data_IF_210617966768
#
_entry.id   IF_210617966768
#
_cell.length_a   1.000
_cell.length_b   1.000
_cell.length_c   1.000
_cell.angle_alpha   90.00
_cell.angle_beta   90.00
_cell.angle_gamma   90.00
#
_symmetry.space_group_name_H-M   'P 1'
#
loop_
_entity.id
_entity.type
_entity.pdbx_description
1 polymer ?
#
# COMPACT_ATOMS: atom_id res chain seq x y z
N UNK A 1 33.27 -32.73 11.65
CA UNK A 1 32.21 -32.38 11.74
C UNK A 1 31.73 -32.44 10.07
N UNK A 2 32.03 -33.47 9.61
CA UNK A 2 31.65 -33.48 8.12
C UNK A 2 30.36 -33.09 7.68
N UNK A 3 30.53 -32.12 6.81
CA UNK A 3 28.78 -31.07 5.98
C UNK A 3 28.52 -31.81 4.92
N UNK A 4 27.27 -32.25 5.54
CA UNK A 4 26.67 -33.59 4.19
C UNK A 4 26.20 -32.79 2.50
N UNK A 5 27.04 -32.18 1.70
CA UNK A 5 27.03 -31.52 0.53
C UNK A 5 26.28 -32.27 -0.47
N UNK A 6 25.85 -33.27 -0.35
CA UNK A 6 24.71 -34.11 -1.31
C UNK A 6 23.28 -33.20 -1.95
N UNK A 7 23.27 -33.14 -3.16
CA UNK A 7 22.10 -32.45 -4.03
C UNK A 7 21.05 -32.47 -3.49
N UNK A 8 20.80 -33.51 -2.62
CA UNK A 8 19.49 -33.99 -2.51
C UNK A 8 19.69 -33.10 -0.37
N UNK A 9 20.25 -32.92 0.38
CA UNK A 9 20.58 -32.18 1.04
C UNK A 9 20.66 -30.75 0.63
N UNK A 10 21.40 -30.15 -0.28
CA UNK A 10 21.19 -28.80 -0.32
C UNK A 10 19.41 -28.57 -1.45
N UNK A 11 19.32 -29.06 -1.67
CA UNK A 11 17.75 -29.60 -2.49
C UNK A 11 16.68 -28.70 -1.15
N UNK A 12 17.03 -29.74 -0.44
CA UNK A 12 15.85 -29.91 0.80
C UNK A 12 15.97 -28.50 1.56
N UNK A 13 17.35 -27.92 1.54
CA UNK A 13 17.61 -26.79 2.35
C UNK A 13 17.83 -25.82 1.92
N UNK A 14 17.27 -25.65 0.56
CA UNK A 14 17.11 -24.57 -0.60
C UNK A 14 15.72 -24.58 -0.25
N UNK A 15 14.93 -25.39 -0.50
CA UNK A 15 13.38 -26.05 -0.18
C UNK A 15 12.94 -25.56 0.79
N UNK A 16 13.66 -25.53 1.88
CA UNK A 16 13.04 -25.45 3.20
C UNK A 16 13.04 -23.49 3.68
N UNK A 17 14.24 -23.18 2.86
CA UNK A 17 14.91 -21.76 2.90
C UNK A 17 13.33 -20.84 2.50
N UNK A 18 13.31 -21.68 1.25
CA UNK A 18 12.12 -21.12 0.11
C UNK A 18 10.73 -20.97 0.44
N UNK A 19 10.94 -22.30 1.07
CA UNK A 19 9.22 -22.26 2.53
C UNK A 19 9.59 -21.48 3.36
N UNK A 20 10.51 -21.42 3.95
CA UNK A 20 10.07 -19.74 4.78
C UNK A 20 9.88 -18.52 4.64
N UNK A 21 10.04 -18.09 3.24
CA UNK A 21 9.44 -17.36 2.37
C UNK A 21 8.41 -17.57 1.57
N UNK A 22 7.48 -18.56 1.58
CA UNK A 22 6.23 -18.82 0.97
C UNK A 22 5.13 -18.14 1.74
N UNK A 23 4.70 -17.65 0.62
CA UNK A 23 3.24 -16.60 0.71
C UNK A 23 2.59 -17.55 1.89
N UNK A 24 1.95 -16.76 3.01
CA UNK A 24 0.65 -16.76 3.86
C UNK A 24 0.10 -17.96 2.97
N UNK A 25 -0.90 -19.00 3.90
CA UNK A 25 -1.84 -19.57 3.20
C UNK A 25 -3.29 -19.11 2.67
N UNK A 26 -3.66 -17.84 3.41
CA UNK A 26 -3.72 -16.77 3.20
C UNK A 26 -3.99 -16.10 1.34
N UNK A 27 -2.75 -15.93 1.15
CA UNK A 27 -2.55 -15.39 -0.51
C UNK A 27 -2.41 -16.70 -1.57
N UNK A 28 -2.07 -17.61 -1.38
CA UNK A 28 -2.05 -19.13 -1.93
C UNK A 28 -2.70 -19.15 -3.16
N UNK A 29 -2.40 -19.34 -4.00
CA UNK A 29 -3.77 -19.25 -5.22
C UNK A 29 -5.00 -17.83 -5.46
N UNK A 30 -4.61 -17.25 -4.43
CA UNK A 30 -5.63 -15.55 -4.91
C UNK A 30 -4.92 -14.60 -5.69
N UNK A 31 -5.95 -14.14 -6.31
CA UNK A 31 -5.61 -13.38 -7.36
C UNK A 31 -4.47 -12.18 -7.27
N UNK A 32 -4.22 -11.94 -5.87
CA UNK A 32 -2.95 -11.10 -5.66
C UNK A 32 -1.63 -11.66 -5.21
N UNK A 33 -2.00 -12.95 -5.46
CA UNK A 33 -0.57 -13.43 -5.03
C UNK A 33 0.62 -13.01 -5.19
N UNK A 34 0.75 -12.91 -6.64
CA UNK A 34 2.18 -12.48 -7.13
C UNK A 34 2.32 -11.11 -6.67
N UNK A 35 1.71 -10.27 -6.38
CA UNK A 35 1.62 -8.65 -5.58
C UNK A 35 2.04 -8.92 -3.79
N UNK A 36 1.44 -10.05 -3.55
CA UNK A 36 2.03 -10.02 -1.73
C UNK A 36 3.43 -10.97 -2.00
N UNK A 37 3.69 -11.56 -2.72
CA UNK A 37 5.34 -12.09 -2.99
C UNK A 37 5.98 -11.00 -3.37
N UNK A 38 5.83 -9.64 -3.93
CA UNK A 38 6.83 -8.54 -3.81
C UNK A 38 7.27 -8.22 -2.62
N UNK A 39 8.86 -8.59 -2.67
CA UNK A 39 9.16 -8.31 -1.31
C UNK A 39 9.80 -6.97 -1.08
N UNK A 40 10.48 -6.40 -1.91
CA UNK A 40 10.43 -4.88 -1.72
C UNK A 40 9.70 -4.05 -1.71
N UNK A 41 9.47 -3.10 -0.07
CA UNK A 41 8.40 -2.29 -0.08
C UNK A 41 8.47 -1.19 -0.76
N UNK A 42 9.40 -0.58 -2.46
CA UNK A 42 9.35 0.57 -2.62
C UNK A 42 8.75 -0.10 -4.31
N UNK A 43 9.08 -1.44 -4.44
CA UNK A 43 8.66 -2.28 -5.70
C UNK A 43 7.17 -2.74 -5.79
N UNK A 44 6.99 -3.14 -4.54
CA UNK A 44 5.69 -2.96 -4.27
C UNK A 44 4.27 -1.77 -3.93
N UNK A 45 4.83 -0.31 -3.46
CA UNK A 45 4.45 0.95 -3.93
C UNK A 45 4.29 0.61 -4.82
N UNK A 46 5.51 1.00 -6.05
CA UNK A 46 5.16 1.20 -7.63
C UNK A 46 4.36 0.40 -8.11
N UNK A 47 3.90 -0.46 -7.78
CA UNK A 47 3.12 -1.51 -8.35
C UNK A 47 1.84 -1.25 -7.75
N UNK A 48 1.47 -1.04 -6.70
CA UNK A 48 0.30 -0.91 -6.13
C UNK A 48 -0.15 0.83 -7.05
N UNK A 49 0.71 1.62 -6.96
CA UNK A 49 0.44 2.83 -8.05
C UNK A 49 0.24 2.83 -9.14
N UNK A 50 0.56 1.74 -9.88
CA UNK A 50 0.31 1.39 -10.99
C UNK A 50 -0.71 1.05 -11.17
N UNK A 51 -1.01 0.15 -10.44
CA UNK A 51 -2.82 -0.46 -10.45
C UNK A 51 -3.55 0.63 -10.23
N UNK A 52 -2.85 1.22 -9.18
CA UNK A 52 -4.71 2.03 -8.57
C UNK A 52 -4.73 2.84 -9.97
N UNK A 53 -3.38 3.42 -10.85
CA UNK A 53 -3.30 4.37 -12.38
C UNK A 53 -4.49 3.45 -12.99
N UNK A 54 -3.75 2.27 -13.24
CA UNK A 54 -4.55 1.55 -14.60
C UNK A 54 -6.11 1.42 -14.35
N UNK A 55 -6.61 1.30 -12.89
CA UNK A 55 -8.04 1.25 -12.42
C UNK A 55 -8.66 2.30 -12.55
N UNK A 56 -8.10 3.70 -12.42
CA UNK A 56 -8.45 5.31 -12.79
C UNK A 56 -8.82 5.86 -14.46
N UNK A 57 -7.50 5.02 -15.09
CA UNK A 57 -7.63 4.53 -16.60
C UNK A 57 -8.74 4.22 -17.41
N UNK A 58 -8.95 3.02 -16.80
CA UNK A 58 -10.06 2.33 -16.98
C UNK A 58 -11.45 2.58 -16.59
N UNK A 59 -11.71 3.40 -15.77
CA UNK A 59 -12.84 4.37 -15.60
C UNK A 59 -12.81 5.27 -16.21
N UNK A 60 -12.30 5.84 -17.42
CA UNK A 60 -12.32 6.85 -18.11
C UNK A 60 -11.45 8.22 -17.06
N UNK A 61 -10.79 8.77 -16.49
CA UNK A 61 -10.21 9.31 -15.42
C UNK A 61 -8.97 9.34 -16.76
N UNK A 62 -8.35 11.18 -16.75
CA UNK A 62 -7.38 10.90 -17.38
C UNK A 62 -5.80 10.99 -16.48
N UNK A 63 -4.98 10.23 -16.45
CA UNK A 63 -4.06 9.96 -15.90
C UNK A 63 -2.77 10.47 -16.15
N UNK A 64 -1.90 11.19 -15.31
CA UNK A 64 -0.83 11.13 -16.13
C UNK A 64 0.37 11.25 -14.54
N UNK A 65 1.61 10.81 -15.08
CA UNK A 65 2.64 10.49 -14.36
C UNK A 65 3.32 12.46 -13.70
N UNK A 66 3.75 11.79 -12.38
CA UNK A 66 4.05 12.86 -11.75
C UNK A 66 5.16 13.42 -11.76
N UNK A 67 5.85 14.13 -12.32
CA UNK A 67 7.34 15.15 -12.83
C UNK A 67 8.08 15.50 -11.26
N UNK A 68 7.98 15.50 -9.90
CA UNK A 68 8.09 15.97 -8.71
C UNK A 68 8.28 14.47 -8.01
N UNK A 69 8.39 14.30 -6.69
CA UNK A 69 8.16 13.72 -5.58
C UNK A 69 7.17 13.70 -4.39
N UNK A 70 6.65 14.78 -4.92
CA UNK A 70 5.46 15.64 -3.97
C UNK A 70 4.10 14.68 -4.01
N UNK A 71 3.79 14.17 -5.16
CA UNK A 71 3.03 13.47 -5.38
C UNK A 71 3.12 11.98 -6.31
N UNK A 72 2.01 11.22 -6.59
CA UNK A 72 2.13 10.54 -7.43
C UNK A 72 1.60 10.38 -8.46
N UNK A 73 0.63 10.75 -9.02
CA UNK A 73 -0.09 10.54 -10.20
C UNK A 73 -0.79 12.60 -10.32
N UNK A 74 -1.58 12.65 -11.19
CA UNK A 74 -1.97 13.57 -11.76
C UNK A 74 -3.06 13.00 -12.23
N UNK A 75 -4.49 13.01 -11.87
CA UNK A 75 -5.94 12.29 -11.86
C UNK A 75 -6.84 13.49 -12.20
N UNK A 76 -7.04 13.55 -13.03
CA UNK A 76 -8.71 14.50 -13.57
C UNK A 76 -7.76 15.95 -12.88
N UNK A 77 -6.81 16.48 -13.25
CA UNK A 77 -6.31 17.85 -12.98
C UNK A 77 -5.76 17.68 -11.66
N UNK A 78 -6.21 16.46 -10.76
CA UNK A 78 -5.89 16.77 -8.62
C UNK A 78 -4.28 15.99 -8.83
N UNK A 79 -3.98 16.45 -7.79
CA UNK A 79 -2.68 16.07 -7.73
C UNK A 79 -2.76 14.65 -6.76
N UNK A 80 -2.38 13.29 -6.77
CA UNK A 80 -2.90 12.55 -6.12
C UNK A 80 -1.75 11.81 -5.18
N UNK A 81 -1.55 11.72 -4.10
CA UNK A 81 -0.64 10.94 -3.59
C UNK A 81 -1.08 9.03 -3.03
N UNK A 82 -0.76 8.41 -3.55
CA UNK A 82 -1.30 7.15 -3.51
C UNK A 82 -0.72 6.58 -2.12
N UNK A 83 -1.46 5.82 -1.26
CA UNK A 83 -1.08 4.95 -0.18
C UNK A 83 -1.75 3.16 -0.36
N UNK A 84 -0.60 2.04 -0.92
CA UNK A 84 -0.91 1.31 -0.90
C UNK A 84 -0.31 -0.19 0.69
N UNK A 85 -1.67 -0.69 1.11
CA UNK A 85 -1.28 -1.67 1.80
C UNK A 85 -2.03 -2.96 1.46
N UNK A 86 -1.16 -4.17 1.88
CA UNK A 86 -1.84 -4.98 2.15
C UNK A 86 -2.36 -5.56 3.45
N UNK A 87 -3.45 -6.62 3.54
CA UNK A 87 -3.83 -7.04 5.12
C UNK A 87 -2.81 -7.61 6.23
N UNK A 88 -3.10 -6.64 6.65
CA UNK A 88 -2.03 -6.65 8.11
C UNK A 88 -2.37 -8.38 8.94
N UNK A 89 -1.25 -8.93 9.08
CA UNK A 89 -1.72 -10.35 9.95
C UNK A 89 -2.18 -11.00 8.84
N UNK A 90 -2.62 -11.06 8.00
CA UNK A 90 -3.62 -11.89 6.75
C UNK A 90 -5.09 -11.86 7.81
N UNK A 91 -5.78 -10.91 8.09
CA UNK A 91 -6.82 -10.26 8.99
C UNK A 91 -7.37 -9.48 7.81
N UNK A 92 -8.67 -9.83 7.16
CA UNK A 92 -8.96 -9.64 5.89
C UNK A 92 -9.42 -7.93 6.53
N UNK A 93 -9.62 -7.13 5.61
CA UNK A 93 -9.96 -6.13 5.60
C UNK A 93 -9.08 -5.14 6.70
N UNK A 94 -8.19 -5.44 7.66
CA UNK A 94 -7.17 -4.53 8.23
C UNK A 94 -6.23 -4.49 7.46
N UNK A 95 -5.76 -3.41 7.44
CA UNK A 95 -4.43 -2.16 6.59
C UNK A 95 -4.13 -1.33 7.26
N UNK A 96 -2.66 -1.38 6.97
CA UNK A 96 -1.95 -0.25 7.42
C UNK A 96 -1.20 0.45 6.73
N UNK A 97 -1.38 2.14 6.24
CA UNK A 97 -0.91 2.46 5.50
C UNK A 97 0.22 3.77 5.90
N UNK A 98 1.08 3.34 5.55
CA UNK A 98 2.26 4.21 6.22
C UNK A 98 2.94 5.54 5.44
N UNK A 99 3.65 5.67 5.81
CA UNK A 99 4.66 7.57 5.09
C UNK A 99 3.42 8.40 4.81
N UNK A 100 2.63 8.54 5.44
CA UNK A 100 2.15 9.40 5.53
C UNK A 100 2.42 10.90 5.50
N UNK A 101 2.58 12.02 4.89
CA UNK A 101 3.19 12.97 4.85
C UNK A 101 2.32 14.11 4.34
N UNK A 102 2.68 15.37 5.33
CA UNK A 102 1.81 16.38 4.41
C UNK A 102 2.54 17.37 3.33
N UNK A 103 2.44 16.98 1.96
CA UNK A 103 2.99 17.19 0.95
C UNK A 103 2.11 18.10 0.03
N UNK A 104 2.20 18.74 -1.33
CA UNK A 104 1.40 19.33 -1.45
C UNK A 104 0.87 19.00 -2.73
N UNK A 105 -0.11 17.67 -2.28
CA UNK A 105 -0.89 16.93 -3.10
C UNK A 105 -2.78 17.87 -2.61
N UNK A 106 -3.31 17.32 -3.48
CA UNK A 106 -4.90 18.24 -3.61
C UNK A 106 -5.66 16.77 -2.52
N UNK A 107 -5.50 15.66 -2.99
CA UNK A 107 -6.16 14.57 -2.61
C UNK A 107 -5.32 12.75 -2.56
N UNK A 108 -5.49 11.93 -1.39
CA UNK A 108 -5.19 10.76 -1.25
C UNK A 108 -6.03 9.45 -1.36
N UNK A 109 -5.49 8.55 -2.16
CA UNK A 109 -6.06 7.53 -2.69
C UNK A 109 -5.28 6.54 -1.76
N UNK A 110 -6.29 5.93 -0.95
CA UNK A 110 -6.01 4.75 -0.21
C UNK A 110 -6.15 3.22 -0.65
N UNK A 111 -5.58 2.49 -1.17
CA UNK A 111 -5.37 1.05 -1.85
C UNK A 111 -5.28 0.48 -0.88
N UNK A 112 -6.37 -1.06 -0.40
CA UNK A 112 -6.32 -1.63 0.60
C UNK A 112 -6.70 -3.09 -0.38
N UNK A 113 -5.75 -3.83 -0.18
CA UNK A 113 -5.52 -5.28 -1.10
C UNK A 113 -5.28 -6.75 -0.11
N UNK A 114 -6.80 -7.18 -0.37
CA UNK A 114 -6.72 -8.62 0.16
C UNK A 114 -6.72 -9.52 -0.55
N UNK A 115 -6.51 -11.02 -0.07
CA UNK A 115 -6.35 -12.12 -1.22
C UNK A 115 -6.89 -12.12 -2.71
N UNK A 116 -8.50 -11.86 -2.67
CA UNK A 116 -9.11 -12.11 -3.45
C UNK A 116 -9.76 -10.35 -3.97
N UNK A 117 -9.71 -9.45 -3.42
CA UNK A 117 -10.68 -8.21 -3.39
C UNK A 117 -9.27 -7.11 -3.37
N UNK A 118 -10.03 -5.87 -3.54
CA UNK A 118 -9.35 -4.68 -3.81
C UNK A 118 -10.16 -3.62 -3.35
N UNK A 119 -10.14 -2.63 -2.04
CA UNK A 119 -10.93 -2.04 -1.63
C UNK A 119 -9.86 -0.10 -2.07
N UNK A 120 -11.24 0.65 -2.52
CA UNK A 120 -10.50 1.75 -2.59
C UNK A 120 -11.22 2.81 -1.87
N UNK A 121 -10.49 3.68 -1.38
CA UNK A 121 -11.29 4.96 -0.98
C UNK A 121 -10.35 5.98 -1.15
N UNK A 122 -10.77 7.40 -1.01
CA UNK A 122 -9.66 8.73 -1.12
C UNK A 122 -10.80 9.87 -0.05
N UNK A 123 -9.61 10.82 0.30
CA UNK A 123 -9.53 11.94 0.99
C UNK A 123 -9.32 13.31 0.29
N UNK A 124 -9.67 13.97 0.89
CA UNK A 124 -9.17 15.54 0.44
C UNK A 124 -8.34 15.78 1.25
N UNK A 125 -7.51 16.54 0.79
CA UNK A 125 -5.77 16.83 1.53
C UNK A 125 -6.34 17.62 2.98
N UNK A 126 -7.82 18.37 3.32
CA UNK A 126 -7.63 19.29 4.51
C UNK A 126 -8.67 18.19 5.69
N UNK A 127 -8.78 17.09 4.70
CA UNK A 127 -9.42 15.97 5.86
C UNK A 127 -8.39 15.11 6.73
N UNK A 128 -7.36 15.23 5.94
CA UNK A 128 -5.56 14.76 6.68
C UNK A 128 -5.21 15.79 7.49
N UNK A 129 -5.52 16.89 7.37
CA UNK A 129 -4.90 18.03 8.27
C UNK A 129 -5.96 18.06 9.37
N UNK A 130 -7.46 17.65 9.13
CA UNK A 130 -8.05 17.68 10.44
C UNK A 130 -7.32 16.54 10.85
N UNK A 131 -7.71 15.43 10.38
CA UNK A 131 -7.80 13.91 11.20
C UNK A 131 -6.14 13.18 11.20
N UNK A 132 -5.70 13.38 10.76
CA UNK A 132 -3.94 13.06 10.60
C UNK A 132 -2.79 14.39 11.48
N UNK A 133 -3.09 15.20 10.87
CA UNK A 133 -1.47 16.26 10.59
C UNK A 133 -1.85 16.83 11.90
N UNK A 134 -2.72 17.45 12.23
CA UNK A 134 -3.30 18.03 13.18
C UNK A 134 -3.88 17.59 14.59
N UNK A 135 -3.64 16.39 14.56
CA UNK A 135 -4.53 15.40 15.78
C UNK A 135 -2.98 15.08 16.30
N UNK A 136 -3.03 15.52 18.14
CA UNK A 136 -1.61 15.41 18.69
C UNK A 136 -1.69 13.74 19.40
N UNK A 137 -2.96 13.03 18.81
CA UNK A 137 -2.99 11.62 19.36
C UNK A 137 -2.70 10.48 18.38
N UNK A 138 -2.33 11.26 16.78
CA UNK A 138 -1.64 10.23 15.94
C UNK A 138 -0.54 9.87 16.07
N UNK A 139 -0.32 8.49 15.40
CA UNK A 139 1.05 7.67 15.58
C UNK A 139 2.16 8.53 14.56
N UNK A 140 3.19 8.90 15.36
CA UNK A 140 3.90 9.69 14.55
C UNK A 140 4.88 8.72 14.29
N UNK A 141 5.95 8.61 13.66
CA UNK A 141 6.79 7.62 12.98
C UNK A 141 7.99 8.42 12.76
N UNK A 142 8.17 9.46 13.12
CA UNK A 142 9.50 10.05 12.48
C UNK A 142 9.42 11.29 12.24
N UNK A 143 10.72 11.86 11.14
CA UNK A 143 10.88 12.69 10.47
C UNK A 143 11.51 12.07 9.16
N UNK A 144 11.43 12.19 8.03
CA UNK A 144 11.72 12.46 6.42
C UNK A 144 11.96 13.21 5.89
N UNK A 145 12.81 13.78 5.50
CA UNK A 145 13.59 14.87 4.50
C UNK A 145 12.79 16.43 5.33
N UNK A 146 12.65 16.39 6.73
CA UNK A 146 12.49 17.47 7.50
C UNK A 146 10.62 17.69 7.72
N UNK A 147 9.92 16.48 7.00
CA UNK A 147 8.25 16.51 7.31
C UNK A 147 8.38 15.07 7.69
N UNK A 148 7.08 15.57 9.13
CA UNK A 148 6.52 14.65 9.88
C UNK A 148 5.93 13.44 9.31
N UNK A 149 6.36 11.81 9.98
CA UNK A 149 5.76 11.12 8.82
C UNK A 149 4.54 10.05 9.68
N UNK A 150 3.58 10.06 9.48
CA UNK A 150 2.08 9.34 9.64
C UNK A 150 2.13 8.19 9.26
N UNK A 151 1.18 7.24 10.27
CA UNK A 151 0.88 5.95 9.70
C UNK A 151 -0.93 6.02 10.26
N UNK A 152 -1.43 5.29 9.62
CA UNK A 152 -3.29 4.67 10.32
C UNK A 152 -2.97 3.14 9.81
N UNK A 153 -3.98 2.64 11.11
CA UNK A 153 -4.04 1.18 10.33
C UNK A 153 -5.92 0.74 11.12
N UNK A 154 -6.55 0.24 9.91
CA UNK A 154 -7.75 -0.16 10.72
C UNK A 154 -8.36 -0.30 9.02
N UNK A 155 -9.53 -0.83 9.20
CA UNK A 155 -10.66 -0.80 7.80
C UNK A 155 -10.79 0.28 7.09
N UNK A 156 -10.92 0.03 5.64
CA UNK A 156 -11.64 1.92 5.54
C UNK A 156 -12.78 2.37 6.34
N UNK A 157 -13.25 1.41 6.43
CA UNK A 157 -15.06 1.53 7.02
C UNK A 157 -14.74 2.50 8.93
N UNK A 158 -13.34 1.97 9.53
CA UNK A 158 -12.89 2.78 10.48
C UNK A 158 -12.92 4.22 9.86
N UNK A 159 -12.82 5.15 9.08
CA UNK A 159 -12.23 6.25 8.84
C UNK A 159 -13.81 7.07 8.50
N UNK A 160 -14.68 7.56 8.88
CA UNK A 160 -15.64 8.03 8.46
C UNK A 160 -15.64 9.26 7.53
N UNK A 161 -14.21 9.84 7.35
CA UNK A 161 -13.74 11.14 6.51
C UNK A 161 -13.07 10.29 5.24
N UNK A 162 -12.91 9.14 5.18
CA UNK A 162 -12.75 8.75 3.89
C UNK A 162 -13.89 8.40 3.12
N UNK A 163 -13.95 8.43 1.91
CA UNK A 163 -14.91 8.63 1.06
C UNK A 163 -14.69 7.47 -0.43
N UNK A 164 -15.87 6.61 -0.74
CA UNK A 164 -16.20 5.75 -1.53
C UNK A 164 -15.22 6.09 -3.08
N UNK A 165 -14.60 5.46 -3.30
CA UNK A 165 -13.94 5.48 -4.81
C UNK A 165 -15.00 6.10 -5.87
N UNK A 166 -16.35 5.65 -5.92
CA UNK A 166 -17.38 5.97 -6.49
C UNK A 166 -17.73 7.32 -6.60
N UNK A 167 -17.25 8.26 -5.68
CA UNK A 167 -17.16 9.53 -5.30
C UNK A 167 -16.20 10.30 -5.50
N UNK A 168 -15.24 10.09 -6.77
CA UNK A 168 -13.77 11.09 -6.50
C UNK A 168 -14.13 12.02 -7.92
#
# INVERSE_FOLDING_TARGET
>A
MDFDLTDEAIASTTYSSLNKHTTEPYWRGSVFEDFAMIRSPRSRGACGEKLVSDIFQANGYPVKRSRTSQYDRLIDGHKIEIKVSTTWDSTPNKFRWSQIRNQPYDRIVFCGINANELKLAWAEKSDLERYIFNDAHRQHAGKRGGLDIYWIAGSIEDFHWMRPIGEF
#
